data_IF_191245111954
#
_entry.id   IF_191245111954
#
_cell.length_a   1.000
_cell.length_b   1.000
_cell.length_c   1.000
_cell.angle_alpha   90.00
_cell.angle_beta   90.00
_cell.angle_gamma   90.00
#
_symmetry.space_group_name_H-M   'P 1'
#
loop_
_entity.id
_entity.type
_entity.pdbx_description
1 polymer ?
#
# COMPACT_ATOMS: atom_id res chain seq x y z
N UNK A 1 20.50 31.72 -49.16
CA UNK A 1 21.20 30.57 -48.94
C UNK A 1 22.12 30.92 -47.87
N UNK A 2 22.07 30.95 -46.53
CA UNK A 2 22.91 31.20 -44.92
C UNK A 2 23.09 29.75 -44.29
N UNK A 3 23.81 28.77 -44.03
CA UNK A 3 24.50 28.07 -43.96
C UNK A 3 24.43 28.38 -42.09
N UNK A 4 23.66 27.80 -41.23
CA UNK A 4 23.97 27.54 -39.74
C UNK A 4 24.93 26.47 -39.40
N UNK A 5 26.09 26.82 -38.97
CA UNK A 5 27.13 25.52 -38.46
C UNK A 5 26.74 25.78 -36.90
N UNK A 6 26.64 24.07 -36.67
CA UNK A 6 26.52 23.80 -35.04
C UNK A 6 27.38 23.91 -34.36
N UNK A 7 27.58 24.02 -33.49
CA UNK A 7 29.13 23.57 -32.71
C UNK A 7 28.65 23.10 -31.60
N UNK A 8 28.96 22.00 -31.45
CA UNK A 8 29.11 20.28 -30.47
C UNK A 8 29.70 20.99 -29.90
N UNK A 9 29.48 21.84 -28.34
CA UNK A 9 30.12 21.14 -26.91
C UNK A 9 30.50 20.11 -26.14
N UNK A 10 31.61 19.11 -26.53
CA UNK A 10 31.85 17.81 -25.43
C UNK A 10 31.82 18.52 -23.66
N UNK A 11 31.77 18.61 -22.93
CA UNK A 11 31.79 18.47 -21.49
C UNK A 11 32.40 16.97 -21.11
N UNK A 12 33.68 17.13 -21.35
CA UNK A 12 34.44 16.20 -20.18
C UNK A 12 33.74 16.24 -19.03
N UNK A 13 33.40 15.04 -18.25
CA UNK A 13 33.21 15.29 -16.70
C UNK A 13 34.43 14.27 -16.38
N UNK A 14 35.25 14.63 -15.56
CA UNK A 14 36.70 14.10 -14.77
C UNK A 14 36.04 13.71 -13.22
N UNK A 15 35.95 12.11 -13.71
CA UNK A 15 35.48 10.71 -12.05
C UNK A 15 36.53 11.32 -11.26
N UNK A 16 36.45 12.09 -10.02
CA UNK A 16 37.12 11.54 -8.69
C UNK A 16 37.18 10.42 -8.00
N UNK A 17 38.04 9.32 -7.90
CA UNK A 17 38.02 8.40 -7.29
C UNK A 17 38.63 8.91 -5.77
N UNK A 18 37.56 9.01 -4.30
CA UNK A 18 38.04 9.35 -3.28
C UNK A 18 38.62 7.68 -3.12
N UNK A 19 39.93 7.26 -2.86
CA UNK A 19 40.26 6.03 -1.59
C UNK A 19 39.66 6.67 -0.17
N UNK A 20 39.43 5.53 0.64
CA UNK A 20 39.23 6.22 2.13
C UNK A 20 39.34 4.28 2.55
N UNK A 21 40.99 4.33 2.93
CA UNK A 21 41.54 3.57 3.83
C UNK A 21 41.14 3.75 4.90
N UNK A 22 41.08 2.27 5.93
CA UNK A 22 41.06 1.92 7.48
C UNK A 22 40.26 2.02 8.43
N UNK A 23 39.33 1.14 8.68
CA UNK A 23 39.22 1.06 10.24
C UNK A 23 39.33 -0.21 10.99
N UNK A 24 40.18 -0.38 11.52
CA UNK A 24 40.52 -1.72 12.02
C UNK A 24 39.60 -2.36 12.90
N UNK A 25 39.31 -3.50 12.70
CA UNK A 25 38.71 -4.62 14.72
C UNK A 25 39.49 -3.84 15.81
N UNK A 26 38.94 -4.35 17.23
CA UNK A 26 39.63 -4.59 18.20
C UNK A 26 39.43 -6.40 18.42
N UNK A 27 40.30 -6.49 18.73
CA UNK A 27 40.88 -8.29 18.86
C UNK A 27 39.52 -7.99 20.32
N UNK A 28 39.49 -9.79 20.86
CA UNK A 28 39.25 -10.43 21.08
C UNK A 28 40.50 -10.62 22.80
N UNK A 29 39.91 -9.88 24.38
CA UNK A 29 40.73 -11.04 25.29
C UNK A 29 40.09 -11.85 25.76
N UNK A 30 40.05 -12.73 25.86
CA UNK A 30 40.22 -14.38 26.48
C UNK A 30 40.84 -13.76 27.96
N UNK A 31 40.17 -14.07 29.50
CA UNK A 31 40.45 -14.08 30.48
C UNK A 31 40.03 -15.46 31.22
N UNK A 32 40.55 -16.62 31.53
CA UNK A 32 40.58 -17.48 32.22
C UNK A 32 40.29 -17.72 33.98
N UNK A 33 39.40 -18.00 34.40
CA UNK A 33 39.62 -17.90 35.27
C UNK A 33 38.71 -19.43 36.07
N UNK A 34 39.32 -20.20 36.51
CA UNK A 34 38.95 -21.32 37.29
C UNK A 34 39.11 -21.13 38.42
N UNK A 35 37.90 -21.69 39.21
CA UNK A 35 38.51 -23.05 41.23
C UNK A 35 36.93 -22.01 41.07
N UNK A 36 36.86 -22.98 42.44
CA UNK A 36 36.85 -24.65 42.54
C UNK A 36 35.69 -24.61 43.96
N UNK A 37 34.90 -26.32 43.76
CA UNK A 37 34.06 -26.73 44.53
C UNK A 37 34.64 -26.76 45.77
N UNK A 38 33.47 -26.84 47.14
CA UNK A 38 33.30 -27.39 48.15
C UNK A 38 31.99 -27.69 48.77
N UNK A 39 31.27 -28.69 49.33
CA UNK A 39 30.06 -28.67 49.80
C UNK A 39 30.02 -28.93 51.74
N UNK A 40 29.06 -28.54 52.11
CA UNK A 40 28.81 -28.22 53.55
C UNK A 40 27.42 -28.97 54.22
N UNK A 41 26.82 -29.85 53.78
CA UNK A 41 26.01 -30.16 55.41
C UNK A 41 24.91 -29.79 55.57
N UNK A 42 23.83 -30.33 55.82
CA UNK A 42 22.79 -30.85 56.36
C UNK A 42 23.01 -31.10 58.01
N UNK A 43 22.31 -30.89 58.99
CA UNK A 43 20.57 -30.90 59.20
C UNK A 43 19.81 -30.11 60.49
N UNK A 44 18.91 -29.80 59.99
CA UNK A 44 17.88 -29.18 61.36
C UNK A 44 16.66 -29.04 61.08
N UNK A 45 16.08 -30.10 61.85
CA UNK A 45 14.61 -30.19 62.60
C UNK A 45 14.19 -29.51 63.68
N UNK A 46 12.92 -29.12 63.25
CA UNK A 46 11.55 -29.56 63.57
C UNK A 46 10.49 -28.54 63.94
N UNK A 47 9.07 -28.65 63.91
CA UNK A 47 8.11 -28.68 63.42
C UNK A 47 7.10 -27.61 64.69
N UNK A 48 6.64 -26.61 63.87
CA UNK A 48 5.59 -25.57 64.44
C UNK A 48 4.29 -25.57 63.91
N UNK A 49 3.52 -26.44 64.70
CA UNK A 49 1.94 -26.52 64.88
C UNK A 49 1.61 -25.12 64.97
N UNK A 50 0.65 -24.68 63.74
CA UNK A 50 -0.42 -23.93 64.32
C UNK A 50 -1.46 -23.71 63.10
N UNK A 51 -3.07 -24.10 63.63
CA UNK A 51 -4.31 -23.87 62.41
C UNK A 51 -4.81 -22.75 62.99
N UNK A 52 -4.33 -21.42 61.47
CA UNK A 52 -5.27 -20.32 61.78
C UNK A 52 -6.05 -20.52 60.36
N UNK A 53 -7.20 -20.55 60.80
CA UNK A 53 -8.65 -20.45 59.99
C UNK A 53 -8.49 -19.22 59.32
N UNK A 54 -8.84 -19.03 58.46
CA UNK A 54 -9.75 -18.09 58.06
C UNK A 54 -9.88 -17.93 56.05
N UNK A 55 -10.74 -18.04 55.92
CA UNK A 55 -11.13 -18.51 54.24
C UNK A 55 -11.81 -16.82 53.54
N UNK A 56 -10.17 -16.04 53.72
CA UNK A 56 -10.63 -14.85 53.16
C UNK A 56 -11.11 -15.45 51.64
N UNK A 57 -12.79 -15.17 50.93
CA UNK A 57 -13.12 -14.80 49.69
C UNK A 57 -12.81 -13.74 48.86
N UNK A 58 -11.52 -13.88 48.66
CA UNK A 58 -10.91 -12.81 47.45
C UNK A 58 -12.16 -12.85 46.27
N UNK A 59 -12.94 -11.75 45.94
CA UNK A 59 -13.14 -11.90 44.76
C UNK A 59 -13.05 -11.90 43.55
N UNK A 60 -12.55 -13.12 43.22
CA UNK A 60 -11.84 -13.35 41.72
C UNK A 60 -11.67 -12.41 40.18
N UNK A 61 -11.10 -11.92 40.36
CA UNK A 61 -10.58 -11.00 39.13
C UNK A 61 -11.43 -11.43 38.15
N UNK A 62 -12.67 -11.30 37.34
CA UNK A 62 -12.68 -11.55 36.45
C UNK A 62 -11.30 -11.75 35.06
N UNK A 63 -11.16 -13.16 34.81
CA UNK A 63 -9.72 -12.81 33.95
C UNK A 63 -10.66 -12.07 32.69
N UNK A 64 -10.23 -11.09 32.58
CA UNK A 64 -10.75 -10.18 31.35
C UNK A 64 -10.26 -11.00 30.28
N UNK A 65 -11.65 -11.48 29.12
CA UNK A 65 -11.29 -11.76 27.71
C UNK A 65 -10.86 -11.15 27.34
N UNK A 66 -9.64 -11.21 26.45
CA UNK A 66 -8.36 -10.58 25.73
C UNK A 66 -9.05 -10.36 24.22
N UNK A 67 -9.25 -9.08 24.24
CA UNK A 67 -9.92 -8.53 22.82
C UNK A 67 -10.47 -9.68 21.68
N UNK A 68 -10.79 -10.36 21.35
CA UNK A 68 -10.98 -10.53 19.88
C UNK A 68 -9.27 -10.35 19.23
N UNK A 69 -8.91 -11.03 18.38
CA UNK A 69 -7.67 -10.53 17.51
C UNK A 69 -8.45 -10.16 16.46
N UNK A 70 -8.32 -8.63 15.83
CA UNK A 70 -9.01 -8.16 14.77
C UNK A 70 -8.52 -8.94 13.29
N UNK A 71 -9.81 -9.19 12.94
CA UNK A 71 -9.86 -10.28 11.45
C UNK A 71 -9.30 -8.95 10.40
N UNK A 72 -8.52 -9.39 9.88
CA UNK A 72 -8.09 -8.29 8.60
C UNK A 72 -9.91 -8.70 7.55
N UNK A 73 -9.45 -7.09 7.01
CA UNK A 73 -11.15 -6.76 6.16
C UNK A 73 -11.00 -5.52 5.10
N UNK A 74 -11.68 -5.18 4.51
CA UNK A 74 -11.09 -3.71 3.43
C UNK A 74 -11.90 -3.29 4.81
N UNK A 75 -11.91 -1.67 4.61
CA UNK A 75 -12.81 -0.64 5.32
C UNK A 75 -14.19 -0.70 5.35
N UNK A 76 -15.10 -0.49 6.50
CA UNK A 76 -16.51 -0.16 6.40
C UNK A 76 -16.50 0.83 5.14
N UNK A 77 -17.68 1.04 4.39
CA UNK A 77 -18.34 2.20 3.34
C UNK A 77 -17.95 2.79 3.78
N UNK A 78 -17.17 4.17 3.29
CA UNK A 78 -16.71 5.31 3.68
C UNK A 78 -18.03 6.35 3.05
N UNK A 79 -18.16 6.99 3.61
CA UNK A 79 -19.46 7.39 2.85
C UNK A 79 -18.84 9.38 3.26
N UNK A 80 -18.89 10.18 2.14
CA UNK A 80 -19.16 11.49 1.66
C UNK A 80 -19.37 12.28 3.04
N UNK A 81 -18.49 12.66 3.96
CA UNK A 81 -19.33 13.45 4.82
C UNK A 81 -19.92 14.53 4.23
N UNK A 82 -19.66 15.32 3.55
CA UNK A 82 -20.78 16.84 3.05
C UNK A 82 -22.21 16.08 2.08
N UNK A 83 -22.11 14.55 2.05
CA UNK A 83 -23.12 14.16 1.45
C UNK A 83 -23.54 14.00 0.09
N UNK A 84 -22.40 14.76 -0.78
CA UNK A 84 -22.12 14.32 -1.80
C UNK A 84 -21.24 14.01 -2.55
N UNK A 85 -19.94 14.73 -1.50
CA UNK A 85 -18.56 14.29 -2.99
C UNK A 85 -17.53 13.35 -2.00
N UNK A 86 -17.24 12.22 -2.34
CA UNK A 86 -15.97 11.50 -1.98
C UNK A 86 -15.02 12.02 -1.89
N UNK A 87 -13.87 12.37 -1.09
CA UNK A 87 -12.78 13.19 -0.28
C UNK A 87 -11.45 12.50 -0.46
N UNK A 88 -10.71 11.64 -1.01
CA UNK A 88 -10.08 10.64 -0.98
C UNK A 88 -8.68 10.96 -1.16
N UNK A 89 -7.42 10.85 -0.05
CA UNK A 89 -6.03 11.43 -0.20
C UNK A 89 -5.07 10.24 0.04
N UNK A 90 -4.38 9.94 -0.96
CA UNK A 90 -2.72 8.72 -0.74
C UNK A 90 -1.65 9.65 -0.16
N UNK A 91 -1.39 9.02 0.71
CA UNK A 91 -0.02 9.26 0.90
C UNK A 91 1.19 8.10 0.57
N UNK A 92 1.47 8.12 -0.59
CA UNK A 92 2.40 7.47 -1.02
C UNK A 92 3.08 7.53 -1.93
N UNK A 93 3.27 6.79 -3.30
CA UNK A 93 4.76 7.00 -4.12
C UNK A 93 3.65 6.73 -4.98
N UNK A 94 5.15 5.78 -6.49
CA UNK A 94 4.68 5.70 -7.79
C UNK A 94 3.42 4.37 -7.69
N UNK A 95 3.32 3.27 -6.63
CA UNK A 95 2.16 2.86 -6.63
C UNK A 95 0.67 3.09 -6.16
N UNK A 96 0.75 4.35 -5.68
CA UNK A 96 -0.63 4.74 -5.67
C UNK A 96 -1.26 5.45 -6.33
N UNK A 97 0.22 6.29 -7.19
CA UNK A 97 -0.34 6.95 -8.75
C UNK A 97 -0.70 5.65 -9.84
N UNK A 98 -0.43 4.35 -9.80
CA UNK A 98 -0.37 3.67 -10.69
C UNK A 98 -2.42 2.99 -10.61
N UNK A 99 -2.25 3.17 -8.77
CA UNK A 99 -3.83 2.55 -8.69
C UNK A 99 -4.79 3.36 -8.93
N UNK A 100 -4.64 4.85 -8.44
CA UNK A 100 -5.63 5.92 -8.25
C UNK A 100 -5.65 7.25 -9.23
N UNK A 101 -4.13 7.26 -10.11
CA UNK A 101 -4.70 8.69 -11.02
C UNK A 101 -5.26 8.51 -12.03
N UNK A 102 -5.89 7.68 -12.66
CA UNK A 102 -6.18 6.97 -14.05
C UNK A 102 -7.16 7.18 -14.56
N UNK A 103 -7.62 5.89 -13.22
CA UNK A 103 -9.35 5.23 -13.60
C UNK A 103 -10.16 5.34 -12.44
N UNK A 104 -9.85 5.72 -11.03
CA UNK A 104 -10.90 5.71 -9.79
C UNK A 104 -11.74 6.85 -10.39
N UNK A 105 -11.72 8.05 -10.94
CA UNK A 105 -12.60 8.83 -11.24
C UNK A 105 -13.31 8.21 -11.81
N UNK A 106 -13.32 7.62 -12.80
CA UNK A 106 -14.19 7.33 -13.34
C UNK A 106 -15.39 6.27 -13.07
N UNK A 107 -14.25 4.97 -12.66
CA UNK A 107 -15.09 4.05 -11.67
C UNK A 107 -16.42 4.55 -10.63
N UNK A 108 -15.76 5.92 -10.13
CA UNK A 108 -16.85 6.08 -9.08
C UNK A 108 -18.20 6.95 -9.91
N UNK A 109 -17.58 8.21 -10.67
CA UNK A 109 -18.63 8.63 -12.06
C UNK A 109 -19.01 7.76 -12.09
N UNK A 110 -19.48 6.21 -12.88
CA UNK A 110 -20.36 5.44 -13.42
C UNK A 110 -20.90 5.11 -12.71
N UNK A 111 -20.63 4.76 -10.80
CA UNK A 111 -21.39 4.56 -10.12
C UNK A 111 -22.19 5.22 -9.66
N UNK A 112 -22.10 6.83 -10.01
CA UNK A 112 -23.14 8.59 -9.32
C UNK A 112 -22.71 8.81 -8.22
N UNK A 113 -21.05 8.62 -8.10
CA UNK A 113 -21.14 9.39 -6.73
C UNK A 113 -19.65 10.38 -7.34
N UNK A 114 -19.64 11.66 -6.82
CA UNK A 114 -18.81 12.90 -6.83
C UNK A 114 -17.81 12.57 -6.25
N UNK A 115 -16.78 12.40 -6.69
CA UNK A 115 -15.33 12.02 -6.04
C UNK A 115 -14.23 13.14 -6.23
N UNK A 116 -13.24 13.68 -5.01
CA UNK A 116 -12.03 14.48 -5.12
C UNK A 116 -11.12 13.56 -4.84
N UNK A 117 -9.52 13.13 -5.71
CA UNK A 117 -8.81 12.12 -5.24
C UNK A 117 -7.21 12.83 -5.48
N UNK A 118 -6.90 13.19 -4.05
CA UNK A 118 -5.43 13.29 -4.22
C UNK A 118 -4.45 12.70 -3.85
N UNK A 119 -3.23 12.74 -4.58
CA UNK A 119 -1.78 11.79 -3.72
C UNK A 119 -0.37 12.95 -4.13
N UNK A 120 -0.26 12.64 -2.50
CA UNK A 120 0.98 13.60 -2.30
C UNK A 120 2.13 12.18 -1.98
N UNK A 121 2.52 12.60 -3.48
CA UNK A 121 3.11 11.68 -4.19
C UNK A 121 5.16 12.02 -3.89
N UNK A 122 5.68 10.95 -4.00
CA UNK A 122 7.33 11.12 -3.62
C UNK A 122 7.87 9.67 -4.15
N UNK A 123 8.57 9.84 -5.09
CA UNK A 123 9.03 8.29 -5.83
C UNK A 123 9.50 7.51 -4.97
N UNK A 124 8.78 6.27 -4.70
CA UNK A 124 10.27 5.73 -3.81
C UNK A 124 9.78 5.49 -2.03
N UNK A 125 8.94 6.55 -1.84
CA UNK A 125 8.75 6.85 -0.84
C UNK A 125 8.26 5.96 0.29
N UNK A 126 9.12 5.80 1.16
CA UNK A 126 8.80 4.98 2.45
C UNK A 126 8.22 5.66 3.47
N UNK A 127 7.36 4.56 4.54
CA UNK A 127 7.09 4.98 5.81
C UNK A 127 7.59 5.87 6.82
N UNK A 128 9.17 5.51 6.61
CA UNK A 128 9.93 6.53 7.55
C UNK A 128 10.10 7.98 7.11
N UNK A 129 9.99 7.61 5.28
CA UNK A 129 10.64 8.79 4.79
C UNK A 129 9.96 10.13 4.84
N UNK A 130 8.21 9.24 5.05
CA UNK A 130 6.99 10.26 5.08
C UNK A 130 6.84 10.91 6.13
N UNK A 131 7.03 10.07 7.24
CA UNK A 131 7.06 10.80 8.74
C UNK A 131 8.10 11.78 8.83
N UNK A 132 9.61 11.61 8.65
CA UNK A 132 11.13 11.97 8.72
C UNK A 132 10.41 13.80 7.68
N UNK A 133 9.97 13.47 6.35
CA UNK A 133 8.87 15.58 5.63
C UNK A 133 8.39 15.40 6.38
N UNK A 134 7.06 14.82 6.84
CA UNK A 134 6.29 15.70 8.01
C UNK A 134 6.66 15.88 9.16
N UNK A 135 7.45 16.08 9.98
CA UNK A 135 8.20 16.21 10.73
C UNK A 135 8.88 17.73 10.88
N UNK A 136 9.80 17.65 9.53
CA UNK A 136 10.65 18.62 9.31
C UNK A 136 10.12 19.80 8.33
N UNK A 137 8.54 19.68 7.84
CA UNK A 137 8.17 20.33 7.04
C UNK A 137 8.81 20.55 5.87
N UNK A 138 9.17 19.29 5.16
CA UNK A 138 9.68 19.59 3.63
C UNK A 138 8.68 19.33 2.59
N UNK A 139 8.98 20.30 1.72
CA UNK A 139 8.57 20.82 0.55
C UNK A 139 8.70 19.71 -0.56
N UNK A 140 8.81 18.80 -0.59
CA UNK A 140 9.40 17.50 -1.65
C UNK A 140 8.54 16.94 -2.25
N UNK A 141 7.05 16.87 -1.79
CA UNK A 141 5.71 16.59 -2.84
C UNK A 141 5.40 16.98 -3.88
N UNK A 142 5.40 16.45 -4.70
CA UNK A 142 4.20 16.65 -5.84
C UNK A 142 2.80 16.12 -5.55
N UNK A 143 2.13 16.98 -4.87
CA UNK A 143 0.52 17.06 -4.84
C UNK A 143 0.18 16.67 -6.36
N UNK A 144 -0.89 15.89 -6.12
CA UNK A 144 -1.50 15.55 -7.61
C UNK A 144 -2.74 15.50 -7.10
N UNK A 145 -3.74 16.00 -7.97
CA UNK A 145 -5.46 15.96 -7.73
C UNK A 145 -6.41 16.22 -8.65
N UNK A 146 -7.46 15.00 -8.84
CA UNK A 146 -8.23 15.24 -9.70
C UNK A 146 -9.47 15.43 -9.01
N UNK A 147 -9.71 16.44 -9.84
CA UNK A 147 -11.31 17.07 -9.70
C UNK A 147 -12.10 17.30 -11.35
N UNK A 148 -13.12 17.00 -10.98
CA UNK A 148 -14.30 16.95 -12.17
C UNK A 148 -13.33 15.81 -13.18
N UNK A 149 -12.49 15.03 -13.37
CA UNK A 149 -11.90 14.14 -13.79
C UNK A 149 -10.63 15.26 -14.23
N UNK A 150 -10.86 16.18 -14.33
CA UNK A 150 -9.04 16.84 -14.53
C UNK A 150 -7.90 16.55 -13.25
N UNK A 151 -7.00 16.27 -14.21
CA UNK A 151 -5.51 15.58 -13.47
C UNK A 151 -5.00 16.97 -13.47
N UNK A 152 -4.43 18.03 -11.91
CA UNK A 152 -3.34 18.75 -11.46
C UNK A 152 -2.63 17.87 -11.17
N UNK A 153 -0.98 18.81 -11.08
CA UNK A 153 0.37 18.48 -10.48
C UNK A 153 0.72 19.58 -9.89
N UNK A 154 0.87 19.57 -8.42
CA UNK A 154 2.09 20.71 -8.12
C UNK A 154 2.66 20.37 -6.97
N UNK A 155 4.17 20.67 -7.69
CA UNK A 155 5.69 20.47 -7.16
C UNK A 155 5.87 21.27 -5.81
N UNK A 156 6.55 20.99 -5.24
CA UNK A 156 6.83 21.77 -3.78
C UNK A 156 5.81 21.95 -2.64
N UNK A 157 5.08 21.01 -3.00
CA UNK A 157 4.31 20.66 -1.51
C UNK A 157 4.58 20.04 -0.20
N UNK A 158 3.97 20.36 1.11
CA UNK A 158 4.54 19.43 2.28
C UNK A 158 3.31 19.08 2.38
N UNK A 159 3.68 16.85 3.55
CA UNK A 159 2.44 16.35 3.70
C UNK A 159 1.09 17.16 3.92
N UNK A 160 1.66 18.59 5.24
CA UNK A 160 0.87 19.12 5.83
C UNK A 160 0.10 20.08 4.94
N UNK A 161 0.05 20.62 3.71
CA UNK A 161 -0.57 21.25 3.12
C UNK A 161 -1.29 20.39 2.46
N UNK A 162 -1.23 18.97 2.17
CA UNK A 162 -2.18 17.78 1.50
C UNK A 162 -2.89 17.42 2.36
N UNK A 163 -2.82 17.42 3.63
CA UNK A 163 -3.53 17.02 4.45
C UNK A 163 -4.99 17.89 4.59
N UNK A 164 -4.56 19.51 4.84
CA UNK A 164 -5.17 20.21 4.48
C UNK A 164 -5.54 21.01 3.62
N UNK A 165 -5.80 20.26 2.53
CA UNK A 165 -6.69 21.04 1.41
C UNK A 165 -7.55 20.62 1.44
N UNK A 166 -8.33 19.53 1.57
CA UNK A 166 -9.72 19.52 1.65
C UNK A 166 -10.10 18.38 3.02
N UNK A 167 -11.69 18.76 3.54
CA UNK A 167 -11.66 17.84 4.44
C UNK A 167 -12.15 16.28 4.23
N UNK A 168 -10.92 15.44 4.17
CA UNK A 168 -10.85 14.29 3.70
C UNK A 168 -11.09 12.98 4.19
N UNK A 169 -12.46 12.04 3.41
CA UNK A 169 -13.32 11.17 4.23
C UNK A 169 -12.41 10.12 4.50
N UNK A 170 -11.17 10.15 3.57
CA UNK A 170 -10.08 8.73 3.68
C UNK A 170 -9.39 9.29 3.25
N UNK A 171 -8.01 9.10 4.17
CA UNK A 171 -6.48 9.14 3.44
C UNK A 171 -5.56 8.08 3.98
N UNK A 172 -5.10 7.18 3.07
CA UNK A 172 -4.29 6.15 2.61
C UNK A 172 -3.03 6.35 2.80
N UNK A 173 -2.54 5.01 3.54
CA UNK A 173 -1.29 5.12 3.49
C UNK A 173 -0.75 3.85 3.15
N UNK A 174 0.94 3.66 2.55
CA UNK A 174 1.49 2.25 2.05
C UNK A 174 2.25 2.51 2.41
N UNK A 175 3.07 0.92 2.31
CA UNK A 175 4.73 0.89 2.54
C UNK A 175 5.11 1.15 1.11
N UNK A 176 6.78 1.49 0.66
CA UNK A 176 7.13 1.78 -0.41
C UNK A 176 7.71 -0.08 -0.76
N UNK A 177 7.33 -0.75 -2.34
CA UNK A 177 7.29 -1.70 -2.71
C UNK A 177 8.55 -2.79 -2.64
N UNK A 178 9.62 -1.97 -2.38
CA UNK A 178 10.37 -3.17 -1.92
C UNK A 178 10.71 -3.30 -0.35
N UNK A 179 9.72 -2.46 0.50
CA UNK A 179 10.08 -3.09 1.91
C UNK A 179 8.54 -3.31 2.37
N UNK A 180 7.45 -3.69 1.81
CA UNK A 180 6.31 -3.96 1.79
C UNK A 180 5.79 -5.67 2.79
N UNK A 181 6.82 -5.94 2.28
CA UNK A 181 6.85 -7.71 2.70
C UNK A 181 7.41 -7.74 3.85
N UNK A 182 8.34 -6.87 4.35
CA UNK A 182 9.25 -6.49 5.72
C UNK A 182 8.53 -5.63 6.93
N UNK A 183 7.39 -6.44 8.13
CA UNK A 183 7.42 -5.81 9.13
C UNK A 183 7.97 -5.07 9.88
N UNK A 184 9.27 -5.06 10.05
CA UNK A 184 9.90 -4.57 10.87
C UNK A 184 10.19 -3.00 10.33
N UNK A 185 10.07 -2.84 8.92
CA UNK A 185 10.04 -1.75 8.44
C UNK A 185 8.81 -0.53 8.55
N UNK A 186 7.91 -1.29 9.45
CA UNK A 186 6.72 -0.53 9.78
C UNK A 186 6.56 0.25 11.00
N UNK A 187 7.48 0.32 11.47
CA UNK A 187 8.00 0.93 13.42
C UNK A 187 7.24 2.11 13.35
N UNK A 188 7.47 2.92 12.36
CA UNK A 188 7.27 4.64 12.24
C UNK A 188 5.59 4.68 11.80
N UNK A 189 5.10 3.59 11.57
CA UNK A 189 3.58 3.36 10.85
C UNK A 189 2.23 4.22 11.23
N UNK A 190 2.19 4.24 12.80
CA UNK A 190 1.54 4.67 13.92
C UNK A 190 1.47 6.07 14.15
N UNK A 191 3.26 6.52 14.22
CA UNK A 191 3.76 8.34 14.43
C UNK A 191 3.05 8.87 13.26
N UNK A 192 3.29 8.14 11.78
CA UNK A 192 2.56 8.55 10.93
C UNK A 192 1.38 8.91 10.55
N UNK A 193 0.69 7.86 11.20
CA UNK A 193 -1.00 7.87 11.17
C UNK A 193 -1.04 9.27 12.30
N UNK A 194 -0.75 8.90 13.75
CA UNK A 194 -1.26 10.32 14.68
C UNK A 194 -0.94 11.30 13.89
N UNK A 195 0.05 11.58 12.95
CA UNK A 195 0.61 13.11 12.59
C UNK A 195 -0.45 13.62 11.42
N UNK A 196 -1.22 12.08 10.67
CA UNK A 196 -2.47 12.67 9.85
C UNK A 196 -3.74 12.98 10.80
N UNK A 197 -3.84 11.99 11.54
CA UNK A 197 -5.07 12.48 12.23
C UNK A 197 -5.06 13.67 12.95
N UNK A 198 -4.16 14.33 13.14
CA UNK A 198 -4.06 15.44 14.24
C UNK A 198 -4.11 16.45 13.26
N UNK A 199 -3.14 16.15 12.00
CA UNK A 199 -3.82 17.71 11.07
C UNK A 199 -4.67 17.62 10.29
N UNK A 200 -5.90 16.35 10.40
CA UNK A 200 -6.32 16.53 9.00
C UNK A 200 -7.98 17.45 9.43
N UNK A 201 -8.38 18.01 9.02
CA UNK A 201 -9.57 18.82 8.98
C UNK A 201 -10.96 18.12 9.50
N UNK A 202 -11.21 16.55 8.69
CA UNK A 202 -12.17 16.03 9.33
C UNK A 202 -11.32 15.12 10.20
N UNK A 203 -12.29 15.09 11.44
CA UNK A 203 -11.66 14.43 12.95
C UNK A 203 -12.05 13.05 12.52
N UNK A 204 -13.01 12.60 11.71
CA UNK A 204 -13.81 11.45 11.63
C UNK A 204 -13.03 10.22 10.58
N UNK A 205 -12.42 11.12 10.06
CA UNK A 205 -11.21 10.75 8.56
C UNK A 205 -11.02 9.05 9.00
N UNK A 206 -11.50 8.65 7.32
CA UNK A 206 -10.55 7.05 7.83
C UNK A 206 -9.22 6.81 7.46
N UNK A 207 -8.68 6.23 8.22
CA UNK A 207 -7.51 5.68 7.81
C UNK A 207 -7.51 4.04 7.39
N UNK A 208 -7.00 4.25 5.96
CA UNK A 208 -6.75 2.66 5.27
C UNK A 208 -5.36 2.49 4.88
N UNK A 209 -5.09 1.04 4.69
CA UNK A 209 -3.88 0.77 4.00
C UNK A 209 -3.85 0.35 3.21
N UNK A 210 -3.15 0.83 2.02
CA UNK A 210 -3.03 0.34 0.58
C UNK A 210 -2.12 -0.38 0.50
N UNK A 211 -2.43 -2.12 0.53
CA UNK A 211 -1.70 -3.29 0.49
C UNK A 211 -1.38 -2.91 -1.11
N UNK A 212 -0.15 -2.86 -1.28
CA UNK A 212 0.88 -2.67 -2.48
C UNK A 212 1.02 -4.30 -3.64
N UNK A 213 1.53 -4.59 -4.78
CA UNK A 213 1.29 -5.75 -5.59
C UNK A 213 3.01 -6.16 -5.34
N UNK A 214 3.12 -7.36 -5.66
CA UNK A 214 3.83 -8.49 -6.02
C UNK A 214 4.78 -8.22 -6.75
N UNK A 215 6.34 -8.03 -7.12
CA UNK A 215 6.64 -7.86 -8.72
C UNK A 215 6.50 -8.85 -9.52
N UNK A 216 6.73 -8.82 -10.43
CA UNK A 216 6.49 -10.06 -11.84
C UNK A 216 7.82 -10.75 -11.52
N UNK A 217 7.44 -12.16 -12.14
CA UNK A 217 8.53 -13.27 -11.73
C UNK A 217 9.68 -12.99 -12.34
N UNK A 218 9.77 -11.69 -13.33
CA UNK A 218 10.88 -11.91 -14.46
C UNK A 218 11.94 -10.81 -13.75
N UNK A 219 10.68 -9.69 -12.31
CA UNK A 219 11.63 -8.67 -12.26
C UNK A 219 13.17 -8.56 -11.92
N UNK A 220 14.07 -7.38 -12.26
CA UNK A 220 15.28 -6.92 -12.19
C UNK A 220 15.46 -6.33 -11.38
N UNK A 221 14.37 -5.96 -10.44
CA UNK A 221 14.20 -4.57 -9.59
C UNK A 221 15.13 -4.74 -8.15
N UNK A 222 16.05 -4.18 -7.93
CA UNK A 222 17.19 -3.80 -6.94
C UNK A 222 16.68 -4.76 -5.96
N UNK A 223 15.70 -4.65 -5.13
CA UNK A 223 15.00 -5.45 -3.78
C UNK A 223 14.21 -6.00 -4.29
N UNK A 224 14.31 -7.05 -5.59
CA UNK A 224 13.34 -8.18 -5.19
C UNK A 224 14.78 -9.69 -4.79
N UNK A 225 15.57 -9.69 -4.48
CA UNK A 225 16.43 -10.45 -3.80
C UNK A 225 16.13 -10.68 -2.37
N UNK A 226 15.39 -9.48 -1.60
CA UNK A 226 15.03 -9.58 -0.39
C UNK A 226 14.27 -10.93 -0.09
N UNK A 227 13.29 -10.88 -1.71
CA UNK A 227 11.96 -11.76 -1.52
C UNK A 227 12.51 -13.54 -2.16
N UNK A 228 13.79 -13.56 -2.19
CA UNK A 228 14.46 -14.53 -2.82
C UNK A 228 14.08 -14.60 -4.45
N UNK A 229 13.69 -13.54 -5.08
CA UNK A 229 13.74 -13.06 -6.22
C UNK A 229 12.33 -13.93 -6.70
N UNK A 230 11.51 -14.31 -6.13
CA UNK A 230 10.54 -14.96 -6.10
C UNK A 230 8.97 -14.02 -5.53
N UNK A 231 8.05 -14.21 -6.61
CA UNK A 231 6.59 -13.71 -6.58
C UNK A 231 6.05 -14.19 -6.04
N UNK A 232 5.80 -15.11 -5.66
CA UNK A 232 5.07 -15.87 -4.17
C UNK A 232 5.64 -15.36 -3.04
N UNK A 233 6.40 -15.94 -2.84
CA UNK A 233 7.04 -15.67 -1.88
C UNK A 233 7.44 -14.26 -1.04
N UNK A 234 7.28 -13.28 -2.18
CA UNK A 234 6.80 -11.62 -2.03
C UNK A 234 5.61 -11.20 -1.71
N UNK A 235 4.83 -11.70 -2.47
CA UNK A 235 3.79 -12.33 -2.23
C UNK A 235 3.03 -12.37 -0.46
N UNK A 236 3.51 -13.54 -0.09
CA UNK A 236 3.15 -14.35 1.26
C UNK A 236 3.38 -13.11 1.71
N UNK A 237 5.24 -12.69 1.57
CA UNK A 237 5.48 -11.79 2.82
C UNK A 237 4.76 -10.38 3.08
N UNK A 238 3.79 -9.77 1.65
CA UNK A 238 2.77 -8.56 1.61
C UNK A 238 1.74 -9.12 2.77
N UNK A 239 1.20 -10.34 2.64
CA UNK A 239 0.30 -10.23 3.15
C UNK A 239 0.42 -10.76 4.89
N UNK A 240 1.60 -10.99 4.79
CA UNK A 240 1.96 -11.13 6.32
C UNK A 240 2.07 -10.22 6.99
N UNK A 241 3.01 -9.06 6.28
CA UNK A 241 2.87 -7.98 6.99
C UNK A 241 2.10 -6.79 7.37
N UNK A 242 0.78 -7.06 6.42
CA UNK A 242 -0.42 -6.44 5.94
C UNK A 242 -1.10 -6.82 7.61
N UNK A 243 -1.37 -8.23 7.34
CA UNK A 243 -1.99 -9.11 8.43
C UNK A 243 -1.11 -8.34 10.29
N UNK A 244 0.01 -8.17 10.21
CA UNK A 244 0.81 -7.84 11.27
C UNK A 244 0.51 -6.47 12.16
N UNK A 245 0.69 -5.75 10.56
CA UNK A 245 0.16 -4.54 10.59
C UNK A 245 -1.03 -4.25 11.29
N UNK A 246 -1.87 -5.06 10.50
CA UNK A 246 -3.29 -4.59 10.95
C UNK A 246 -3.86 -5.16 12.36
N UNK A 247 -2.71 -6.04 12.95
CA UNK A 247 -3.19 -6.44 14.56
C UNK A 247 -3.20 -5.27 15.54
N UNK A 248 -1.34 -4.74 14.63
CA UNK A 248 -0.34 -3.61 16.00
C UNK A 248 -1.33 -2.29 15.51
N UNK A 249 -2.25 -1.58 14.49
CA UNK A 249 -2.31 -0.67 14.48
C UNK A 249 -3.79 -0.52 14.57
N UNK A 250 -4.30 -0.18 15.67
CA UNK A 250 -6.14 -0.38 15.57
C UNK A 250 -6.50 1.58 14.76
N UNK A 251 -5.75 2.41 14.64
CA UNK A 251 -5.86 3.25 13.88
C UNK A 251 -6.10 3.11 12.46
N UNK A 252 -6.03 1.63 11.61
CA UNK A 252 -5.98 1.41 10.44
C UNK A 252 -7.52 0.51 10.26
N UNK A 253 -8.44 1.32 10.11
CA UNK A 253 -9.91 0.46 9.68
C UNK A 253 -10.10 -0.43 8.65
N UNK A 254 -9.12 -0.67 7.47
CA UNK A 254 -8.92 -1.97 6.52
C UNK A 254 -8.06 -1.54 5.73
N UNK A 255 -7.95 -2.69 5.06
CA UNK A 255 -6.75 -2.72 3.83
C UNK A 255 -7.36 -3.06 2.31
N UNK A 256 -7.09 -1.84 1.60
CA UNK A 256 -7.34 -1.60 0.16
C UNK A 256 -6.46 -2.93 -0.52
N UNK A 257 -7.17 -3.96 -0.94
CA UNK A 257 -6.26 -5.47 -1.19
C UNK A 257 -5.58 -5.16 -3.03
N UNK A 258 -4.73 -4.36 -3.25
CA UNK A 258 -4.39 -3.78 -4.82
C UNK A 258 -3.43 -5.26 -4.79
N UNK A 259 -2.90 -5.47 -4.27
CA UNK A 259 -1.87 -6.67 -3.91
C UNK A 259 -2.57 -8.00 -4.50
N UNK A 260 -3.51 -8.55 -3.54
CA UNK A 260 -4.09 -9.70 -3.50
C UNK A 260 -5.10 -9.66 -5.22
N UNK A 261 -5.46 -8.07 -5.71
CA UNK A 261 -6.39 -8.29 -6.64
C UNK A 261 -5.69 -8.55 -8.15
N UNK A 262 -3.99 -8.09 -7.88
CA UNK A 262 -3.29 -8.87 -9.31
C UNK A 262 -2.58 -9.65 -9.33
N UNK A 263 -2.59 -10.65 -8.02
CA UNK A 263 -2.19 -11.49 -7.65
C UNK A 263 -3.55 -12.83 -8.30
N UNK A 264 -4.77 -12.19 -7.87
CA UNK A 264 -5.93 -12.81 -8.42
C UNK A 264 -6.27 -13.09 -10.03
N UNK A 265 -5.65 -11.71 -10.48
CA UNK A 265 -5.91 -11.12 -11.92
C UNK A 265 -4.86 -12.32 -12.69
N UNK A 266 -3.70 -12.51 -12.00
CA UNK A 266 -2.18 -13.12 -12.92
C UNK A 266 -2.79 -14.35 -12.76
N UNK A 267 -3.82 -15.76 -12.08
CA UNK A 267 -4.37 -16.96 -12.32
C UNK A 267 -5.21 -17.18 -13.20
N UNK A 268 -5.88 -15.82 -14.18
CA UNK A 268 -6.27 -15.81 -15.48
C UNK A 268 -5.66 -16.09 -17.06
N UNK A 269 -6.14 -16.20 -17.64
CA UNK A 269 -5.48 -16.62 -19.04
C UNK A 269 -4.77 -15.38 -19.47
N UNK A 270 -4.74 -14.07 -18.92
CA UNK A 270 -3.27 -13.09 -18.68
C UNK A 270 -2.08 -13.05 -18.19
N UNK A 271 -1.70 -14.50 -17.04
CA UNK A 271 -0.92 -14.87 -16.40
C UNK A 271 -0.16 -13.57 -16.17
N UNK A 272 1.31 -13.05 -16.16
CA UNK A 272 1.85 -12.54 -14.91
C UNK A 272 2.38 -11.11 -16.35
N UNK A 273 1.57 -10.49 -16.72
CA UNK A 273 1.69 -9.39 -17.03
C UNK A 273 1.00 -8.49 -17.25
N UNK A 274 1.24 -8.10 -15.88
CA UNK A 274 0.14 -7.11 -15.22
C UNK A 274 1.14 -6.01 -14.58
N UNK A 275 2.45 -6.45 -14.95
CA UNK A 275 4.04 -5.30 -14.62
C UNK A 275 4.08 -4.71 -16.01
N UNK A 276 4.63 -3.16 -16.31
CA UNK A 276 5.26 -2.81 -17.37
C UNK A 276 7.06 -3.04 -17.50
N UNK A 277 7.27 -3.05 -16.43
CA UNK A 277 8.47 -2.94 -16.09
C UNK A 277 9.05 -3.90 -14.78
N UNK A 278 8.27 -5.10 -14.74
CA UNK A 278 8.79 -5.33 -13.49
C UNK A 278 8.22 -5.56 -12.11
N UNK A 279 7.75 -4.15 -12.21
CA UNK A 279 7.69 -3.50 -10.67
C UNK A 279 6.39 -2.69 -10.52
N UNK A 280 6.20 -1.97 -11.63
CA UNK A 280 4.83 -1.24 -11.95
C UNK A 280 3.56 -1.40 -12.64
N UNK A 281 2.25 -1.21 -12.64
CA UNK A 281 1.82 -1.76 -13.05
C UNK A 281 1.26 -1.49 -14.92
N UNK A 282 0.94 -2.31 -15.24
CA UNK A 282 0.40 -2.53 -16.65
C UNK A 282 -0.63 -0.89 -17.07
N UNK A 283 -0.60 -0.19 -17.89
CA UNK A 283 -1.25 0.82 -17.73
C UNK A 283 -2.30 0.88 -17.94
N UNK A 284 -3.00 -0.23 -19.05
CA UNK A 284 -4.30 -0.03 -19.30
C UNK A 284 -4.92 -1.14 -18.08
N UNK A 285 -5.18 -2.53 -18.17
CA UNK A 285 -5.66 -3.40 -17.18
C UNK A 285 -5.15 -3.54 -15.94
N UNK A 286 -3.66 -3.28 -16.14
CA UNK A 286 -3.12 -3.48 -14.39
C UNK A 286 -3.52 -2.49 -13.88
N UNK A 287 -3.58 -0.98 -14.20
CA UNK A 287 -3.79 -0.05 -13.39
C UNK A 287 -5.40 0.24 -12.97
N UNK A 288 -6.12 -0.81 -14.35
CA UNK A 288 -7.66 -0.82 -14.15
C UNK A 288 -7.87 -1.74 -12.86
N UNK A 289 -7.22 -2.52 -12.64
CA UNK A 289 -7.01 -3.68 -11.56
C UNK A 289 -7.16 -3.08 -10.70
N UNK A 290 -6.09 -2.29 -10.18
CA UNK A 290 -5.78 -1.77 -9.03
C UNK A 290 -7.20 -0.76 -8.76
N UNK A 291 -7.19 0.60 -9.53
CA UNK A 291 -8.95 0.72 -9.41
C UNK A 291 -10.19 0.86 -9.05
N UNK A 292 -10.17 -0.65 -9.68
CA UNK A 292 -11.69 -1.58 -8.77
C UNK A 292 -11.37 -2.16 -7.90
N UNK A 293 -10.45 -2.67 -7.31
CA UNK A 293 -9.88 -2.48 -6.12
C UNK A 293 -10.16 -1.54 -5.06
N UNK A 294 -9.85 -0.18 -5.60
CA UNK A 294 -9.85 0.88 -4.81
C UNK A 294 -11.37 0.90 -4.51
N UNK A 295 -12.27 1.18 -5.53
CA UNK A 295 -13.79 1.76 -5.55
C UNK A 295 -14.28 0.83 -4.11
N UNK A 296 -14.28 -0.76 -5.15
CA UNK A 296 -14.81 -1.63 -3.93
C UNK A 296 -14.61 -1.51 -2.76
N UNK A 297 -13.10 -1.41 -2.18
CA UNK A 297 -12.90 -1.52 -1.00
C UNK A 297 -13.33 -0.36 -0.08
N UNK A 298 -13.51 0.70 -0.67
CA UNK A 298 -14.04 1.91 -0.47
C UNK A 298 -15.55 2.33 -0.12
N UNK A 299 -15.96 1.41 -1.10
CA UNK A 299 -17.69 1.74 -1.41
C UNK A 299 -18.08 0.61 -0.83
N UNK A 300 -17.52 -0.90 -0.60
CA UNK A 300 -18.41 -2.20 -0.50
C UNK A 300 -19.61 -2.02 -1.75
N UNK A 301 -19.87 -1.71 -2.51
CA UNK A 301 -20.20 -2.18 -3.95
C UNK A 301 -19.36 -2.99 -4.82
N UNK A 302 -20.02 -4.32 -5.22
CA UNK A 302 -19.36 -5.21 -5.90
C UNK A 302 -18.86 -4.34 -7.14
N UNK A 303 -18.27 -4.27 -7.56
CA UNK A 303 -17.31 -3.62 -8.67
C UNK A 303 -17.28 -4.38 -10.05
N UNK A 304 -17.98 -5.10 -10.26
CA UNK A 304 -18.31 -7.02 -11.24
C UNK A 304 -19.66 -5.93 -11.78
N UNK A 305 -20.69 -5.00 -11.34
CA UNK A 305 -21.63 -4.24 -11.86
C UNK A 305 -21.53 -3.26 -12.02
N UNK A 306 -20.21 -2.62 -12.02
CA UNK A 306 -19.97 -1.32 -12.23
C UNK A 306 -19.82 -0.96 -13.85
N UNK A 307 -20.26 -0.03 -14.29
CA UNK A 307 -20.81 -0.07 -16.13
C UNK A 307 -19.28 0.76 -16.83
N UNK A 308 -18.07 1.37 -16.05
CA UNK A 308 -17.37 1.63 -16.99
C UNK A 308 -16.56 0.91 -17.01
N UNK A 309 -15.53 1.03 -18.27
CA UNK A 309 -14.32 0.16 -18.59
C UNK A 309 -13.31 1.33 -20.00
N UNK A 310 -12.39 1.54 -19.81
CA UNK A 310 -11.43 2.53 -20.03
C UNK A 310 -11.64 1.90 -21.29
N UNK A 311 -11.27 2.92 -22.81
CA UNK A 311 -11.39 2.37 -24.07
C UNK A 311 -10.27 1.34 -24.62
N UNK A 312 -9.39 1.70 -24.08
CA UNK A 312 -8.04 0.89 -24.07
C UNK A 312 -7.61 -0.16 -23.63
N UNK A 313 -9.17 -0.92 -22.65
CA UNK A 313 -8.91 -2.40 -22.11
C UNK A 313 -10.37 -3.21 -23.28
N UNK A 314 -9.99 -4.26 -23.05
CA UNK A 314 -10.89 -5.21 -23.85
C UNK A 314 -12.20 -5.81 -22.90
N UNK A 315 -13.32 -6.35 -23.18
CA UNK A 315 -14.48 -6.47 -22.41
C UNK A 315 -13.82 -7.65 -21.50
N UNK A 316 -12.82 -8.88 -22.28
CA UNK A 316 -12.57 -10.15 -21.42
C UNK A 316 -11.12 -9.46 -20.22
N UNK A 317 -10.59 -8.26 -20.62
CA UNK A 317 -9.79 -7.75 -19.59
C UNK A 317 -10.19 -7.25 -18.27
N UNK A 318 -11.15 -6.23 -18.89
CA UNK A 318 -12.13 -5.57 -17.80
C UNK A 318 -12.85 -6.76 -16.90
N UNK A 319 -13.46 -7.75 -17.41
CA UNK A 319 -14.27 -8.67 -16.10
C UNK A 319 -12.81 -9.28 -15.51
N UNK A 320 -11.77 -9.81 -16.06
CA UNK A 320 -10.72 -9.68 -15.24
C UNK A 320 -10.23 -9.30 -14.55
N UNK A 321 -9.96 -7.83 -14.67
CA UNK A 321 -9.91 -6.97 -13.88
C UNK A 321 -11.21 -6.82 -12.67
N UNK A 322 -12.30 -6.39 -12.52
CA UNK A 322 -13.09 -6.32 -12.12
C UNK A 322 -13.80 -7.85 -10.95
N UNK A 323 -13.72 -9.04 -11.69
CA UNK A 323 -13.54 -10.12 -10.86
C UNK A 323 -12.16 -10.36 -9.95
N UNK A 324 -10.93 -10.25 -10.46
CA UNK A 324 -9.81 -10.24 -9.40
C UNK A 324 -10.19 -8.69 -8.57
N UNK A 325 -10.52 -8.06 -8.72
CA UNK A 325 -10.73 -6.98 -7.66
C UNK A 325 -12.06 -7.32 -6.38
N UNK A 326 -13.19 -7.89 -7.16
CA UNK A 326 -13.89 -8.20 -6.19
C UNK A 326 -13.41 -9.50 -4.98
N UNK A 327 -13.05 -10.32 -5.88
CA UNK A 327 -12.83 -11.60 -4.86
C UNK A 327 -11.45 -11.11 -3.84
N UNK A 328 -10.56 -10.51 -4.33
CA UNK A 328 -9.65 -10.12 -3.45
C UNK A 328 -10.56 -8.60 -1.98
N UNK A 329 -11.39 -8.34 -2.33
CA UNK A 329 -12.31 -7.75 -1.29
C UNK A 329 -12.60 -8.76 -0.61
N UNK A 330 -13.18 -10.12 -0.72
CA UNK A 330 -14.02 -11.22 0.07
C UNK A 330 -13.38 -11.60 0.27
N UNK A 331 -11.42 -11.77 0.21
CA UNK A 331 -10.74 -12.45 0.55
C UNK A 331 -9.28 -11.58 0.38
N UNK A 332 -8.74 -10.58 1.81
CA UNK A 332 -8.35 -9.76 1.49
C UNK A 332 -6.77 -10.27 1.51
N UNK A 333 -6.08 -11.15 2.01
CA UNK A 333 -4.86 -11.81 2.08
C UNK A 333 -4.70 -13.15 1.22
N UNK A 334 -5.95 -13.73 0.35
CA UNK A 334 -5.71 -14.72 0.00
C UNK A 334 -5.67 -15.02 -1.45
N UNK A 335 -5.55 -15.63 -2.56
CA UNK A 335 -5.37 -15.65 -3.72
C UNK A 335 -6.45 -16.64 -3.67
N UNK A 336 -7.47 -15.88 -5.05
CA UNK A 336 -8.69 -16.72 -5.40
C UNK A 336 -8.13 -16.94 -6.87
N UNK A 337 -8.27 -17.95 -7.22
CA UNK A 337 -8.26 -18.50 -8.68
C UNK A 337 -9.48 -18.50 -9.56
N UNK A 338 -9.18 -17.48 -10.56
CA UNK A 338 -9.68 -17.08 -11.51
C UNK A 338 -10.46 -17.93 -12.83
N UNK A 339 -11.09 -19.38 -12.42
CA UNK A 339 -11.02 -20.69 -13.04
C UNK A 339 -11.99 -20.42 -14.29
N UNK A 340 -13.09 -19.11 -14.17
CA UNK A 340 -13.62 -19.31 -15.19
C UNK A 340 -13.16 -18.77 -16.22
N UNK A 341 -11.89 -18.11 -16.00
CA UNK A 341 -10.92 -16.94 -16.93
C UNK A 341 -9.99 -17.51 -17.71
N UNK A 342 -9.75 -19.07 -17.33
CA UNK A 342 -8.79 -19.85 -17.83
C UNK A 342 -7.92 -19.42 -19.04
N UNK A 343 -9.05 -19.30 -20.00
CA UNK A 343 -8.88 -19.08 -21.88
C UNK A 343 -9.54 -17.67 -22.31
N UNK A 344 -8.21 -17.50 -23.36
CA UNK A 344 -8.42 -16.02 -23.75
C UNK A 344 -9.75 -16.51 -24.34
N UNK A 345 -10.44 -15.45 -24.82
CA UNK A 345 -11.90 -15.08 -25.52
C UNK A 345 -11.36 -15.19 -26.91
N UNK A 346 -12.12 -15.88 -27.97
CA UNK A 346 -12.05 -16.41 -29.41
C UNK A 346 -12.00 -14.80 -30.38
N UNK A 347 -12.89 -13.79 -29.56
CA UNK A 347 -12.81 -12.73 -30.43
C UNK A 347 -12.59 -11.55 -28.71
N UNK A 348 -11.78 -10.53 -28.90
CA UNK A 348 -11.41 -9.00 -27.92
C UNK A 348 -11.99 -8.53 -28.68
N UNK A 349 -13.00 -7.75 -28.37
CA UNK A 349 -13.17 -6.43 -29.42
C UNK A 349 -12.71 -5.23 -28.35
N UNK A 350 -11.48 -4.48 -28.72
CA UNK A 350 -11.40 -3.24 -28.53
C UNK A 350 -12.53 -2.83 -29.47
N UNK A 351 -13.59 -2.09 -28.57
CA UNK A 351 -14.40 -1.30 -29.37
C UNK A 351 -13.80 -0.06 -28.97
N UNK A 352 -13.47 0.73 -30.26
CA UNK A 352 -13.49 2.24 -29.96
C UNK A 352 -14.22 2.71 -29.97
N UNK A 353 -14.57 3.63 -29.36
CA UNK A 353 -15.51 4.57 -29.14
C UNK A 353 -15.85 4.92 -30.58
N UNK A 354 -17.08 5.03 -31.21
CA UNK A 354 -17.86 5.65 -32.07
C UNK A 354 -17.50 7.13 -32.33
N UNK A 355 -16.24 7.73 -32.85
CA UNK A 355 -16.47 9.07 -32.94
C UNK A 355 -17.08 9.43 -33.76
N UNK A 356 -18.28 9.90 -32.51
CA UNK A 356 -19.02 10.94 -33.04
C UNK A 356 -18.45 12.06 -33.92
N UNK A 357 -18.62 12.11 -35.06
CA UNK A 357 -18.16 13.20 -36.10
C UNK A 357 -19.30 14.60 -35.44
N UNK A 358 -18.59 15.20 -34.95
CA UNK A 358 -19.17 16.56 -34.45
C UNK A 358 -18.81 17.34 -35.37
N UNK A 359 -19.76 17.69 -36.31
CA UNK A 359 -19.85 18.33 -37.79
C UNK A 359 -19.30 19.89 -37.41
N UNK A 360 -17.92 20.02 -37.82
CA UNK A 360 -17.41 20.91 -37.79
C UNK A 360 -18.30 22.03 -38.77
N UNK A 361 -19.09 22.65 -38.55
CA UNK A 361 -19.88 23.66 -39.43
C UNK A 361 -18.64 24.69 -40.17
N UNK A 362 -18.72 24.66 -41.19
CA UNK A 362 -17.29 25.72 -42.18
C UNK A 362 -18.25 26.83 -41.96
N UNK A 363 -17.56 27.96 -41.27
CA UNK A 363 -17.81 29.29 -41.24
C UNK A 363 -16.69 29.82 -42.14
#
# INVERSE_FOLDING_TARGET
MKIYKIVLSIAAAAIMIAAIDSCKKPEEQEESGKEQVDPGTDPGTDPGTDPGTDPGTDPGTDPGTDPEPRVISIPKPVTASDGTTLKILAIGNSFSQDAIEQYLYELFKASGQETIIGNMYIGGCTIDTHLAKANNGAKDYEYRKVVDGVKTNTVGKGLLEGIKDENWDVITVQQASGSSGIYSTYSNLNALIDYVKANASNKDVVIAFHQTWAYSSNSTHAEFPKYNSDQMTMYNMICDAATQMFRDCESVAGIIPSGTAIQNARTSYLGDTFNRDGYHLEINYGRFTAACTWIEALTGQDVTTNTYRPATVSDSQAKVAKAAAHAACQKVIEVTDLVDFKTAPTSDSLSLPSVQEEDFGVI
#
